data_IF_068275831452
#
_entry.id   IF_068275831452
#
_cell.length_a   1.000
_cell.length_b   1.000
_cell.length_c   1.000
_cell.angle_alpha   90.00
_cell.angle_beta   90.00
_cell.angle_gamma   90.00
#
_symmetry.space_group_name_H-M   'P 1'
#
loop_
_entity.id
_entity.type
_entity.pdbx_description
1 polymer ?
#
# COMPACT_ATOMS: atom_id res chain seq x y z
N UNK A 1 51.50 -55.39 6.61
CA UNK A 1 52.46 -56.43 7.16
C UNK A 1 52.53 -57.56 6.29
N UNK A 2 53.24 -58.56 6.42
CA UNK A 2 53.71 -59.42 5.83
C UNK A 2 53.20 -60.74 6.49
N UNK A 3 51.78 -61.73 5.70
CA UNK A 3 51.55 -63.11 6.21
C UNK A 3 52.21 -64.08 6.72
N UNK A 4 53.59 -64.22 6.82
CA UNK A 4 54.79 -65.01 6.83
C UNK A 4 55.14 -65.04 8.11
N UNK A 5 54.85 -64.16 9.43
CA UNK A 5 55.17 -64.11 10.31
C UNK A 5 56.36 -63.23 10.50
N UNK A 6 56.58 -62.82 9.62
CA UNK A 6 58.35 -61.50 10.03
C UNK A 6 57.62 -60.43 10.32
N UNK A 7 56.59 -60.23 10.22
CA UNK A 7 56.04 -58.37 11.05
C UNK A 7 56.58 -57.34 10.28
N UNK A 8 56.95 -57.59 9.21
CA UNK A 8 57.36 -56.48 7.97
C UNK A 8 55.89 -55.34 7.50
N UNK A 9 56.31 -54.59 7.78
CA UNK A 9 55.35 -53.23 7.68
C UNK A 9 56.10 -52.30 7.18
N UNK A 10 55.64 -51.71 5.75
CA UNK A 10 55.40 -50.45 5.09
C UNK A 10 54.22 -49.62 5.49
N UNK A 11 54.27 -48.31 5.29
CA UNK A 11 53.78 -47.31 5.66
C UNK A 11 53.46 -46.29 4.43
N UNK A 12 52.66 -45.75 3.98
CA UNK A 12 52.59 -44.47 3.08
C UNK A 12 51.82 -43.54 3.44
N UNK A 13 52.46 -42.28 3.74
CA UNK A 13 51.89 -41.72 4.17
C UNK A 13 50.91 -40.62 2.62
N UNK A 14 49.64 -40.79 3.18
CA UNK A 14 48.92 -40.05 1.60
C UNK A 14 48.38 -38.37 2.54
N UNK A 15 48.74 -37.21 1.60
CA UNK A 15 48.17 -35.87 2.43
C UNK A 15 46.98 -35.53 1.00
N UNK A 16 46.25 -35.29 1.70
CA UNK A 16 45.20 -34.51 0.84
C UNK A 16 44.58 -32.93 0.85
N UNK A 17 45.36 -32.55 -0.11
CA UNK A 17 45.26 -31.37 0.34
C UNK A 17 43.96 -30.73 -0.49
N UNK A 18 43.79 -29.44 -0.20
CA UNK A 18 42.40 -28.60 -0.24
C UNK A 18 42.76 -27.72 -2.34
N UNK A 19 41.78 -27.96 -3.07
CA UNK A 19 41.45 -27.49 -3.95
C UNK A 19 40.58 -25.68 -3.80
N UNK A 20 41.31 -25.02 -4.22
CA UNK A 20 41.07 -23.36 -3.65
C UNK A 20 39.93 -23.09 -4.62
N UNK A 21 38.85 -22.10 -4.67
CA UNK A 21 38.54 -21.69 -5.34
C UNK A 21 38.76 -20.62 -5.60
N UNK A 22 39.03 -20.23 -7.50
CA UNK A 22 39.53 -19.30 -8.52
C UNK A 22 39.06 -18.39 -8.99
N UNK A 23 37.34 -18.77 -8.93
CA UNK A 23 35.68 -18.10 -9.43
C UNK A 23 35.15 -18.31 -8.71
N UNK A 24 34.41 -16.87 -8.82
CA UNK A 24 32.69 -17.09 -8.89
C UNK A 24 31.54 -16.82 -10.28
N UNK A 25 30.48 -17.58 -10.33
CA UNK A 25 30.20 -16.48 -10.79
C UNK A 25 28.45 -16.41 -10.89
N UNK A 26 27.05 -15.38 -10.96
CA UNK A 26 25.80 -15.81 -11.10
C UNK A 26 24.86 -16.15 -12.23
N UNK A 27 24.50 -16.86 -11.61
CA UNK A 27 23.70 -16.53 -13.32
C UNK A 27 22.16 -15.51 -13.72
N UNK A 28 22.57 -14.44 -13.07
CA UNK A 28 22.22 -12.97 -13.38
C UNK A 28 22.83 -12.09 -12.64
N UNK A 29 23.46 -10.75 -13.36
CA UNK A 29 23.99 -9.75 -13.47
C UNK A 29 23.33 -8.54 -12.86
N UNK A 30 22.00 -8.85 -13.31
CA UNK A 30 20.47 -8.02 -13.12
C UNK A 30 19.62 -8.67 -12.95
N UNK A 31 18.23 -7.85 -12.34
CA UNK A 31 16.99 -8.60 -12.01
C UNK A 31 16.04 -7.45 -12.04
N UNK A 32 15.10 -7.04 -12.39
CA UNK A 32 13.42 -6.14 -12.29
C UNK A 32 12.53 -6.93 -11.56
N UNK A 33 12.40 -6.17 -10.92
CA UNK A 33 11.25 -7.22 -9.73
C UNK A 33 10.16 -5.87 -9.64
N UNK A 34 8.84 -6.33 -8.83
CA UNK A 34 7.79 -5.83 -8.47
C UNK A 34 8.00 -6.13 -7.30
N UNK A 35 7.42 -5.10 -6.28
CA UNK A 35 7.31 -5.48 -4.91
C UNK A 35 6.81 -6.84 -4.80
N UNK A 36 7.29 -7.92 -3.44
CA UNK A 36 6.30 -9.05 -3.15
C UNK A 36 7.36 -9.98 -4.39
N UNK A 37 7.84 -9.72 -5.77
CA UNK A 37 8.05 -10.52 -6.51
C UNK A 37 9.68 -11.40 -6.09
N UNK A 38 9.64 -12.35 -6.81
CA UNK A 38 10.93 -13.48 -5.80
C UNK A 38 11.99 -13.68 -7.39
N UNK A 39 13.18 -13.53 -7.15
CA UNK A 39 14.00 -14.02 -8.32
C UNK A 39 15.26 -15.11 -7.45
N UNK A 40 15.58 -16.04 -7.62
CA UNK A 40 16.86 -16.93 -7.23
C UNK A 40 17.43 -16.68 -8.26
N UNK A 41 18.61 -17.06 -7.60
CA UNK A 41 20.08 -15.98 -7.73
C UNK A 41 21.17 -17.85 -7.41
N UNK A 42 21.59 -17.87 -8.87
CA UNK A 42 22.77 -19.60 -8.14
C UNK A 42 24.14 -18.94 -8.69
N UNK A 43 24.93 -19.73 -7.48
CA UNK A 43 26.29 -18.62 -7.62
C UNK A 43 26.98 -20.61 -8.11
N UNK A 44 27.60 -20.16 -9.45
CA UNK A 44 28.63 -21.27 -9.97
C UNK A 44 30.30 -20.90 -9.41
N UNK A 45 31.02 -21.61 -8.49
CA UNK A 45 32.45 -21.58 -8.25
C UNK A 45 33.09 -22.69 -9.33
N UNK A 46 34.21 -22.08 -9.42
CA UNK A 46 34.93 -22.53 -10.63
C UNK A 46 36.35 -22.84 -9.51
N UNK A 47 37.17 -23.59 -9.78
CA UNK A 47 37.22 -25.04 -11.04
C UNK A 47 36.22 -25.90 -9.99
N UNK A 48 35.09 -26.65 -10.71
CA UNK A 48 33.99 -27.78 -10.17
C UNK A 48 34.67 -28.44 -9.24
N UNK A 49 35.94 -29.12 -9.09
CA UNK A 49 36.26 -30.12 -8.28
C UNK A 49 37.26 -28.85 -6.60
N UNK A 50 36.75 -27.86 -6.60
CA UNK A 50 36.68 -27.10 -5.63
C UNK A 50 36.57 -27.23 -4.26
N UNK A 51 37.34 -28.01 -3.25
CA UNK A 51 37.24 -28.76 -1.94
C UNK A 51 35.76 -28.13 -1.54
N UNK A 52 35.38 -27.11 -1.06
CA UNK A 52 34.72 -26.35 -0.44
C UNK A 52 33.84 -24.74 -1.48
N UNK A 53 32.86 -25.72 -1.68
CA UNK A 53 31.94 -24.38 -2.96
C UNK A 53 31.05 -23.68 -2.28
N UNK A 54 30.92 -22.99 -0.69
CA UNK A 54 29.90 -22.87 0.05
C UNK A 54 29.93 -21.08 -0.36
N UNK A 55 28.94 -20.63 -0.74
CA UNK A 55 28.46 -19.52 -0.34
C UNK A 55 28.05 -18.79 0.64
N UNK A 56 28.37 -17.32 0.76
CA UNK A 56 27.71 -16.04 1.82
C UNK A 56 26.73 -15.35 1.00
N UNK A 57 25.72 -14.92 0.76
CA UNK A 57 24.74 -14.23 0.84
C UNK A 57 24.14 -12.97 1.61
N UNK A 58 24.60 -11.45 0.64
CA UNK A 58 24.27 -10.40 1.32
C UNK A 58 23.46 -9.50 0.24
N UNK A 59 22.88 -8.62 1.05
CA UNK A 59 21.96 -7.21 0.59
C UNK A 59 22.80 -6.07 0.88
N UNK A 60 22.78 -4.82 0.33
CA UNK A 60 23.52 -3.77 0.46
C UNK A 60 22.33 -2.78 0.67
N UNK A 61 20.70 -3.45 1.09
CA UNK A 61 19.80 -2.52 1.14
C UNK A 61 18.82 -3.64 1.31
N UNK A 62 18.79 -4.21 2.59
CA UNK A 62 17.53 -5.25 3.08
C UNK A 62 16.36 -4.56 3.25
N UNK A 63 16.14 -3.35 3.30
CA UNK A 63 14.59 -2.14 3.08
C UNK A 63 14.42 -2.08 1.39
N UNK A 64 14.69 -2.86 0.61
CA UNK A 64 14.55 -2.95 -0.85
C UNK A 64 14.50 -3.99 -1.12
N UNK A 65 15.45 -5.04 -0.89
CA UNK A 65 15.72 -6.30 -1.45
C UNK A 65 16.22 -7.28 -0.31
N UNK A 66 15.58 -8.44 0.16
CA UNK A 66 16.74 -9.51 0.78
C UNK A 66 17.14 -10.59 0.39
N UNK A 67 17.72 -11.30 0.64
CA UNK A 67 18.35 -12.81 0.00
C UNK A 67 18.37 -13.85 1.75
N UNK A 68 18.09 -15.41 0.49
CA UNK A 68 18.10 -16.20 1.62
C UNK A 68 19.42 -16.91 1.48
N UNK A 69 19.95 -17.11 2.65
CA UNK A 69 21.30 -18.16 2.03
C UNK A 69 21.02 -19.03 1.02
N UNK A 70 19.92 -19.55 0.66
CA UNK A 70 19.89 -20.14 -0.88
C UNK A 70 19.91 -19.85 -1.82
N UNK A 71 20.09 -17.91 -1.81
CA UNK A 71 20.19 -17.46 -3.07
C UNK A 71 18.79 -16.70 -3.52
N UNK A 72 17.57 -16.85 -2.87
CA UNK A 72 16.51 -16.29 -3.03
C UNK A 72 15.94 -15.08 -2.49
N UNK A 73 16.35 -14.12 -3.69
CA UNK A 73 16.09 -12.71 -3.22
C UNK A 73 14.58 -12.52 -3.39
N UNK A 74 14.14 -11.90 -2.44
CA UNK A 74 12.77 -11.32 -2.74
C UNK A 74 12.39 -9.32 -2.43
N UNK A 75 11.95 -9.04 -3.22
CA UNK A 75 11.72 -7.92 -3.32
C UNK A 75 10.51 -6.81 -2.51
N UNK A 76 10.86 -6.15 -1.60
CA UNK A 76 10.10 -5.56 -0.56
C UNK A 76 9.42 -4.21 -1.27
N UNK A 77 10.65 -3.34 -1.73
CA UNK A 77 9.88 -2.08 -1.80
C UNK A 77 11.15 -1.19 -2.78
N UNK A 78 10.13 0.34 -3.46
CA UNK A 78 10.87 0.62 -4.91
C UNK A 78 12.22 0.89 -4.70
N UNK A 79 12.86 0.74 -5.37
CA UNK A 79 14.68 1.35 -5.16
C UNK A 79 15.78 0.09 -6.05
N UNK A 80 16.95 0.57 -5.32
CA UNK A 80 17.99 -0.86 -6.07
C UNK A 80 18.22 -1.06 -5.17
N UNK A 81 18.84 -2.57 -4.97
CA UNK A 81 19.71 -2.87 -4.06
C UNK A 81 21.11 -3.99 -5.34
N UNK A 82 22.21 -4.01 -4.40
CA UNK A 82 23.01 -5.23 -4.94
C UNK A 82 22.80 -6.45 -3.87
N UNK A 83 22.82 -7.49 -4.73
CA UNK A 83 23.13 -8.93 -4.39
C UNK A 83 24.43 -9.46 -4.55
N UNK A 84 25.19 -9.65 -3.11
CA UNK A 84 26.66 -9.97 -3.26
C UNK A 84 26.55 -11.60 -2.93
N UNK A 85 27.03 -13.04 -3.79
CA UNK A 85 27.17 -14.04 -3.35
C UNK A 85 29.25 -13.76 -3.28
N UNK A 86 29.41 -14.54 -1.90
CA UNK A 86 30.71 -14.61 -1.65
C UNK A 86 31.22 -15.99 -1.07
N UNK A 87 32.51 -16.22 -1.65
CA UNK A 87 33.09 -17.71 -1.49
C UNK A 87 33.66 -17.99 0.18
N UNK A 88 33.24 -18.98 0.51
CA UNK A 88 33.56 -19.17 2.26
C UNK A 88 34.67 -20.28 2.69
N UNK A 89 35.73 -20.50 1.42
CA UNK A 89 36.35 -21.04 1.64
C UNK A 89 37.67 -20.38 2.29
N UNK A 90 37.73 -18.74 2.46
CA UNK A 90 38.33 -18.20 2.10
C UNK A 90 38.90 -17.18 1.55
N UNK A 91 38.83 -17.60 0.26
CA UNK A 91 39.29 -16.80 -1.19
C UNK A 91 38.76 -15.52 -1.26
N UNK A 92 37.76 -15.41 -0.80
CA UNK A 92 36.91 -13.81 -0.47
C UNK A 92 36.45 -13.45 -2.00
N UNK A 93 36.48 -14.47 -2.43
CA UNK A 93 35.91 -14.10 -4.49
C UNK A 93 34.47 -13.64 -4.16
N UNK A 94 33.70 -12.76 -5.10
CA UNK A 94 32.57 -12.34 -4.82
C UNK A 94 32.05 -12.17 -6.29
N UNK A 95 30.71 -12.30 -6.42
CA UNK A 95 29.86 -11.81 -7.89
C UNK A 95 28.71 -11.33 -7.63
N UNK A 96 28.15 -10.25 -7.94
CA UNK A 96 27.00 -9.77 -7.73
C UNK A 96 25.84 -9.45 -8.63
N UNK A 97 24.49 -9.30 -8.02
CA UNK A 97 23.77 -9.01 -9.20
C UNK A 97 23.25 -7.69 -8.39
N UNK A 98 22.43 -6.72 -9.52
CA UNK A 98 21.97 -5.14 -9.27
C UNK A 98 20.43 -5.44 -9.48
N UNK A 99 19.82 -5.54 -8.24
CA UNK A 99 18.49 -5.71 -8.36
C UNK A 99 17.59 -4.58 -8.20
N UNK A 100 16.85 -4.27 -9.25
CA UNK A 100 15.98 -3.21 -9.01
C UNK A 100 14.18 -3.55 -9.02
N UNK A 101 14.20 -3.07 -7.96
CA UNK A 101 12.47 -3.09 -7.37
C UNK A 101 12.01 -1.93 -7.84
N UNK A 102 10.47 -1.92 -9.13
CA UNK A 102 10.08 -0.80 -9.89
C UNK A 102 8.66 -0.89 -9.45
N UNK A 103 7.87 0.44 -9.54
CA UNK A 103 6.92 0.38 -9.19
C UNK A 103 5.67 -0.53 -10.04
N UNK A 104 4.80 -0.19 -9.38
CA UNK A 104 3.33 -1.01 -9.78
C UNK A 104 2.35 0.02 -9.83
N UNK A 105 2.06 0.47 -10.90
CA UNK A 105 1.25 1.93 -10.82
C UNK A 105 -0.16 1.37 -10.58
N UNK A 106 -1.17 1.83 -10.72
CA UNK A 106 -2.97 1.77 -10.57
C UNK A 106 -2.98 1.46 -11.75
N UNK A 107 -4.13 0.24 -12.33
CA UNK A 107 -4.65 0.23 -13.15
C UNK A 107 -6.72 0.67 -13.16
N UNK A 108 -7.21 0.80 -12.08
CA UNK A 108 -8.72 0.73 -11.98
C UNK A 108 -8.58 0.78 -10.53
N UNK A 109 -9.37 2.26 -9.98
CA UNK A 109 -9.87 2.38 -8.91
C UNK A 109 -11.67 2.58 -8.90
N UNK A 110 -11.77 2.11 -7.75
CA UNK A 110 -13.69 2.05 -7.50
C UNK A 110 -13.87 2.47 -6.18
N UNK A 111 -15.24 2.94 -6.02
CA UNK A 111 -16.01 3.55 -4.88
C UNK A 111 -16.63 2.48 -4.17
N UNK A 112 -16.92 2.07 -3.05
CA UNK A 112 -17.95 1.01 -2.55
C UNK A 112 -19.83 1.89 -3.00
N UNK A 113 -19.73 3.07 -3.16
CA UNK A 113 -21.04 3.41 -4.06
C UNK A 113 -20.56 4.72 -4.80
N UNK A 114 -21.42 4.48 -5.85
CA UNK A 114 -21.53 5.29 -7.18
C UNK A 114 -22.68 6.63 -6.94
N UNK A 115 -23.52 6.46 -5.49
CA UNK A 115 -24.74 7.30 -5.41
C UNK A 115 -25.03 7.19 -4.21
N UNK A 116 -25.26 8.95 -3.72
CA UNK A 116 -25.95 8.50 -2.06
C UNK A 116 -26.79 9.84 -1.95
N UNK A 117 -27.90 9.50 -1.26
CA UNK A 117 -28.77 10.26 -0.87
C UNK A 117 -28.74 10.83 0.67
N UNK A 118 -28.73 12.14 0.97
CA UNK A 118 -28.28 12.92 2.19
C UNK A 118 -29.38 13.93 2.28
N UNK A 119 -29.80 14.07 3.75
CA UNK A 119 -30.08 15.79 4.17
C UNK A 119 -28.80 16.48 4.62
N UNK A 120 -29.36 17.19 4.58
CA UNK A 120 -28.43 18.64 5.01
C UNK A 120 -27.95 18.55 6.34
N UNK A 121 -26.60 18.40 6.74
CA UNK A 121 -25.96 17.94 7.77
C UNK A 121 -25.73 16.34 7.88
N UNK A 122 -26.29 15.48 6.97
CA UNK A 122 -25.60 13.81 7.04
C UNK A 122 -24.50 13.94 6.72
N UNK A 123 -23.90 12.83 6.98
CA UNK A 123 -22.64 12.36 6.43
C UNK A 123 -22.77 11.24 5.69
N UNK A 124 -21.78 10.37 4.92
CA UNK A 124 -21.85 9.48 4.04
C UNK A 124 -20.77 9.23 4.31
N UNK A 125 -19.57 7.82 4.37
CA UNK A 125 -18.09 7.59 3.89
C UNK A 125 -18.62 6.69 2.57
N UNK A 126 -17.39 7.40 2.16
CA UNK A 126 -16.83 6.42 0.36
C UNK A 126 -15.69 5.90 0.99
N UNK A 127 -15.64 4.49 0.53
CA UNK A 127 -14.03 3.91 0.16
C UNK A 127 -13.81 3.76 -1.30
N UNK A 128 -12.62 4.46 -1.18
CA UNK A 128 -11.73 4.21 -2.75
C UNK A 128 -10.95 2.96 -2.51
N UNK A 129 -11.10 1.81 -3.37
CA UNK A 129 -10.26 0.68 -3.83
C UNK A 129 -9.25 0.87 -5.46
N UNK A 130 -8.28 0.79 -4.95
CA UNK A 130 -7.40 0.84 -5.88
C UNK A 130 -6.79 -0.48 -6.05
N UNK A 131 -6.84 -0.79 -7.73
CA UNK A 131 -6.15 -1.99 -8.22
C UNK A 131 -4.79 -1.92 -9.26
N UNK A 132 -4.03 -3.30 -9.18
CA UNK A 132 -4.13 -3.86 -8.60
C UNK A 132 -3.87 -4.14 -7.16
N UNK A 133 -4.52 -4.80 -6.30
CA UNK A 133 -4.08 -4.82 -4.34
C UNK A 133 -2.09 -4.43 -4.31
N UNK A 134 -1.37 -4.90 -5.08
CA UNK A 134 -0.06 -4.74 -5.23
C UNK A 134 0.51 -3.01 -6.07
N UNK A 135 0.05 -2.87 -5.97
CA UNK A 135 -0.18 -0.56 -6.63
C UNK A 135 0.87 -0.67 -5.22
N UNK A 136 1.75 0.37 -5.92
CA UNK A 136 3.26 0.67 -4.84
C UNK A 136 2.24 1.80 -4.24
N UNK A 137 1.65 2.36 -4.77
CA UNK A 137 1.38 4.16 -4.34
C UNK A 137 -0.32 4.10 -4.14
N UNK A 138 -1.05 3.89 -3.77
CA UNK A 138 -2.46 3.94 -2.92
C UNK A 138 -2.84 5.20 -2.54
N UNK A 139 -2.39 5.87 -2.45
CA UNK A 139 -2.42 7.01 -2.21
C UNK A 139 -3.90 7.96 -3.53
N UNK A 140 -4.60 8.61 -2.97
CA UNK A 140 -5.91 9.16 -3.21
C UNK A 140 -5.98 10.59 -2.91
N UNK A 141 -6.27 11.44 -3.67
CA UNK A 141 -7.24 12.62 -3.75
C UNK A 141 -9.00 13.01 -3.80
N UNK A 142 -9.43 13.38 -3.27
CA UNK A 142 -11.06 13.24 -3.00
C UNK A 142 -11.26 15.37 -3.34
N UNK A 143 -12.07 15.47 -4.09
CA UNK A 143 -12.56 16.32 -4.54
C UNK A 143 -13.90 16.55 -4.70
N UNK A 144 -14.55 17.33 -4.76
CA UNK A 144 -16.16 18.21 -4.37
C UNK A 144 -16.63 19.04 -5.76
N UNK A 145 -17.08 18.65 -6.91
CA UNK A 145 -17.87 19.65 -8.01
C UNK A 145 -18.46 20.91 -7.57
N UNK A 146 -19.00 20.55 -5.94
CA UNK A 146 -19.56 21.80 -5.59
C UNK A 146 -19.60 21.58 -3.99
N UNK A 147 -18.62 22.59 -3.65
CA UNK A 147 -18.60 22.15 -1.74
C UNK A 147 -20.00 22.68 -1.33
N UNK A 148 -20.77 23.54 -2.27
CA UNK A 148 -21.54 24.11 -1.10
C UNK A 148 -23.06 23.52 -1.30
N UNK A 149 -23.04 22.13 -2.07
CA UNK A 149 -23.97 21.35 -1.76
C UNK A 149 -23.42 20.09 -0.70
N UNK A 150 -22.34 19.42 -0.53
CA UNK A 150 -21.44 18.85 -0.35
C UNK A 150 -20.24 18.70 -0.28
N UNK A 151 -19.32 19.14 0.69
CA UNK A 151 -17.65 18.60 1.04
C UNK A 151 -17.18 17.12 1.36
N UNK A 152 -16.19 17.38 0.82
CA UNK A 152 -15.13 15.58 1.06
C UNK A 152 -14.14 15.86 1.73
N UNK A 153 -13.56 15.36 3.06
CA UNK A 153 -12.69 14.76 3.59
C UNK A 153 -11.70 13.65 3.72
N UNK A 154 -11.46 13.01 3.55
CA UNK A 154 -10.62 11.95 3.72
C UNK A 154 -11.75 11.01 3.46
N UNK A 155 -12.69 10.68 2.17
CA UNK A 155 -13.40 9.89 2.39
C UNK A 155 -14.81 9.74 2.63
N UNK A 156 -14.94 10.68 3.86
CA UNK A 156 -16.31 11.46 4.66
C UNK A 156 -16.60 12.60 4.00
N UNK A 157 -17.91 12.36 3.21
CA UNK A 157 -18.24 13.45 2.99
C UNK A 157 -19.84 14.00 3.57
N UNK A 158 -19.78 15.31 3.70
CA UNK A 158 -20.96 16.32 4.51
C UNK A 158 -21.60 16.95 3.68
N UNK A 159 -23.17 17.06 4.02
CA UNK A 159 -24.07 16.96 3.12
C UNK A 159 -24.65 19.04 3.65
N UNK A 160 -25.08 19.87 3.00
CA UNK A 160 -24.29 21.40 3.54
C UNK A 160 -26.11 21.76 2.85
N UNK A 161 -26.16 21.90 1.79
CA UNK A 161 -27.08 22.77 0.53
C UNK A 161 -27.95 21.43 0.00
N UNK A 162 -29.39 21.84 -0.60
CA UNK A 162 -30.23 21.25 -1.82
C UNK A 162 -29.44 21.33 -2.86
N UNK A 163 -29.10 20.07 -3.28
CA UNK A 163 -28.47 20.04 -4.85
C UNK A 163 -27.84 18.62 -5.24
N UNK A 164 -27.04 19.00 -6.22
CA UNK A 164 -26.47 17.75 -6.37
C UNK A 164 -25.15 18.56 -6.28
N UNK A 165 -24.32 17.09 -6.38
CA UNK A 165 -22.79 17.33 -6.12
C UNK A 165 -22.11 16.02 -6.56
N UNK A 166 -20.91 15.92 -7.43
CA UNK A 166 -20.38 14.83 -8.04
C UNK A 166 -19.09 15.11 -6.67
N UNK A 167 -18.91 13.82 -5.90
CA UNK A 167 -17.98 13.71 -5.09
C UNK A 167 -16.25 12.54 -6.34
N UNK A 168 -15.76 13.19 -6.12
CA UNK A 168 -14.65 12.69 -6.87
C UNK A 168 -13.36 11.92 -6.18
N UNK A 169 -12.41 11.08 -6.64
CA UNK A 169 -11.42 10.08 -6.20
C UNK A 169 -10.39 10.28 -7.03
N UNK A 170 -8.98 10.50 -6.80
CA UNK A 170 -8.47 10.41 -8.32
C UNK A 170 -6.82 9.94 -7.21
N UNK A 171 -6.30 9.03 -8.27
CA UNK A 171 -5.33 8.27 -7.66
C UNK A 171 -4.17 9.20 -8.10
N UNK A 172 -3.01 9.35 -6.60
CA UNK A 172 -1.78 9.96 -6.98
C UNK A 172 -0.44 9.51 -7.35
N UNK A 173 -0.43 7.86 -8.32
CA UNK A 173 0.45 7.44 -8.71
C UNK A 173 1.06 7.92 -10.01
N UNK A 174 0.50 8.90 -10.75
CA UNK A 174 0.48 9.57 -11.98
C UNK A 174 -0.65 8.79 -13.08
N UNK A 175 -1.03 7.75 -12.53
CA UNK A 175 -1.96 7.34 -13.39
C UNK A 175 -2.98 8.06 -13.33
N UNK A 176 -3.36 8.91 -12.62
CA UNK A 176 -4.96 9.70 -12.75
C UNK A 176 -6.08 9.40 -13.06
N UNK A 177 -6.28 7.96 -12.56
CA UNK A 177 -7.37 6.99 -12.54
C UNK A 177 -8.58 7.98 -11.91
N UNK A 178 -9.90 8.20 -11.96
CA UNK A 178 -10.59 8.58 -11.16
C UNK A 178 -12.07 7.69 -10.99
N UNK A 179 -12.68 7.44 -10.17
CA UNK A 179 -13.91 7.11 -9.63
C UNK A 179 -14.67 8.48 -8.91
N UNK A 180 -16.17 8.47 -9.22
CA UNK A 180 -17.11 9.42 -8.69
C UNK A 180 -18.46 8.97 -8.03
N UNK A 181 -18.76 9.36 -7.23
CA UNK A 181 -19.96 9.17 -6.43
C UNK A 181 -21.02 10.53 -6.88
N UNK A 182 -22.27 10.44 -7.03
CA UNK A 182 -22.76 11.69 -7.16
C UNK A 182 -24.00 11.50 -6.17
N UNK A 183 -23.38 12.46 -5.54
CA UNK A 183 -24.44 12.75 -3.91
C UNK A 183 -25.36 14.18 -4.11
N UNK A 184 -26.44 13.41 -3.83
CA UNK A 184 -27.99 14.57 -4.31
C UNK A 184 -28.38 14.46 -2.29
N UNK A 185 -28.41 16.19 -2.35
CA UNK A 185 -28.60 16.72 -0.86
C UNK A 185 -30.01 17.26 -1.08
N UNK A 186 -31.09 16.16 -0.45
CA UNK A 186 -32.70 16.16 -0.47
C UNK A 186 -33.15 17.42 0.67
N UNK A 187 -34.13 17.62 0.73
CA UNK A 187 -35.54 18.41 1.45
C UNK A 187 -35.21 18.09 2.56
N UNK A 188 -35.02 18.87 3.75
CA UNK A 188 -35.99 18.04 4.81
C UNK A 188 -37.55 18.88 4.91
N UNK A 189 -38.63 18.44 5.25
CA UNK A 189 -39.78 18.99 5.33
C UNK A 189 -39.75 19.06 6.79
N UNK A 190 -40.90 20.11 7.33
CA UNK A 190 -41.40 20.39 8.61
C UNK A 190 -41.82 19.42 8.71
N UNK A 191 -41.99 19.02 9.87
CA UNK A 191 -43.09 17.85 10.55
C UNK A 191 -44.08 18.10 11.76
N UNK A 192 -43.33 19.39 11.90
CA UNK A 192 -44.16 20.12 13.54
C UNK A 192 -44.30 21.83 13.92
N UNK A 193 -45.07 22.17 13.42
CA UNK A 193 -44.86 23.72 13.60
C UNK A 193 -45.55 23.83 15.48
N UNK A 194 -44.52 24.24 16.36
CA UNK A 194 -45.28 24.51 17.68
C UNK A 194 -45.01 25.84 18.25
N UNK A 195 -46.07 27.02 19.03
CA UNK A 195 -45.65 28.05 19.45
C UNK A 195 -45.12 27.84 20.86
N UNK A 196 -44.22 28.79 21.61
CA UNK A 196 -43.71 29.17 22.53
C UNK A 196 -44.95 29.58 23.61
N UNK A 197 -45.85 30.42 23.38
CA UNK A 197 -46.94 30.61 23.78
C UNK A 197 -48.38 30.23 23.22
N UNK A 198 -48.96 29.58 23.88
CA UNK A 198 -50.35 29.59 22.74
C UNK A 198 -51.81 29.95 23.38
N UNK A 199 -51.48 30.55 24.71
CA UNK A 199 -52.73 31.41 25.11
C UNK A 199 -51.57 32.84 25.41
N UNK A 200 -52.52 34.19 25.52
CA UNK A 200 -51.41 35.39 25.57
C UNK A 200 -52.71 36.40 26.12
N UNK A 201 -52.43 37.08 27.49
CA UNK A 201 -53.69 38.00 27.51
C UNK A 201 -52.70 39.77 27.19
N UNK A 202 -53.57 40.78 26.81
CA UNK A 202 -52.67 41.75 26.84
C UNK A 202 -53.04 42.90 27.21
N UNK A 203 -52.54 43.71 28.01
CA UNK A 203 -53.33 44.98 27.81
C UNK A 203 -53.23 46.08 27.22
N UNK A 204 -54.03 46.99 26.78
CA UNK A 204 -53.74 47.86 25.67
C UNK A 204 -52.35 48.90 25.85
N UNK A 205 -51.71 48.55 24.32
CA UNK A 205 -49.86 49.09 24.28
C UNK A 205 -49.13 48.29 24.58
N UNK A 206 -49.21 46.82 25.34
CA UNK A 206 -48.46 46.23 25.27
C UNK A 206 -48.47 45.35 24.28
N UNK A 207 -46.69 44.46 23.93
CA UNK A 207 -46.75 43.34 23.16
C UNK A 207 -45.85 42.69 23.35
N UNK A 208 -46.28 41.66 22.77
CA UNK A 208 -45.57 40.14 23.51
C UNK A 208 -44.84 39.37 22.12
N UNK A 209 -43.28 38.93 21.96
CA UNK A 209 -43.14 37.74 21.19
C UNK A 209 -43.61 36.72 20.99
N UNK A 210 -43.95 36.13 20.08
CA UNK A 210 -44.28 34.53 19.96
C UNK A 210 -43.18 34.03 19.26
N UNK A 211 -43.20 32.98 19.53
CA UNK A 211 -41.07 32.13 19.00
C UNK A 211 -41.78 30.82 18.34
N UNK A 212 -41.95 30.73 17.12
CA UNK A 212 -42.52 29.70 16.42
C UNK A 212 -41.27 28.73 16.11
N UNK A 213 -41.26 26.81 16.78
CA UNK A 213 -40.67 26.16 16.75
C UNK A 213 -41.12 25.37 15.62
N UNK A 214 -39.88 25.17 14.43
CA UNK A 214 -40.54 24.06 13.44
C UNK A 214 -39.35 22.89 13.89
N UNK A 215 -40.20 21.45 13.56
CA UNK A 215 -39.00 20.30 13.60
C UNK A 215 -39.26 19.53 12.39
N UNK A 216 -37.99 18.76 12.30
CA UNK A 216 -36.72 19.19 12.66
C UNK A 216 -36.26 20.27 12.31
N UNK A 217 -35.00 20.81 13.25
CA UNK A 217 -35.05 22.01 13.20
C UNK A 217 -34.05 21.82 11.90
N UNK A 218 -33.39 20.77 11.18
CA UNK A 218 -32.48 20.95 9.69
C UNK A 218 -33.50 21.38 8.57
N UNK A 219 -35.17 21.38 8.65
CA UNK A 219 -35.39 21.80 7.69
C UNK A 219 -35.22 23.23 7.02
N UNK A 220 -35.17 22.37 5.43
CA UNK A 220 -34.87 23.39 4.36
C UNK A 220 -35.21 24.69 4.43
N UNK A 221 -36.93 24.88 4.66
CA UNK A 221 -37.57 26.29 4.41
C UNK A 221 -38.17 26.03 5.76
N UNK A 222 -37.69 27.22 6.52
CA UNK A 222 -38.77 27.81 7.69
C UNK A 222 -39.19 28.87 7.40
N UNK A 223 -39.48 29.49 5.73
CA UNK A 223 -40.51 30.85 5.82
C UNK A 223 -42.02 30.12 6.74
N UNK A 224 -42.69 31.45 7.56
CA UNK A 224 -44.31 30.83 7.96
C UNK A 224 -44.78 32.33 6.83
N UNK A 225 -45.84 31.20 6.92
CA UNK A 225 -46.65 32.54 6.01
C UNK A 225 -47.88 32.76 6.74
#
# INVERSE_FOLDING_TARGET
TTADGSNLSATCKVTVVETPVTGITLNKTTASLKANETVTLTATVTPSTATNKSVTWSSSNTSVATVSSTGVVTAKAVGTATITATTADGSNLSATCKVTVVETPATGISLNKTTASLKATETVTLTATVTPSTTTNKSVIWTSSDETVATVKDGVVTAHKVGTANIIVTTTDGSNLTAICKVNVERTSAETLTLDKTNVTLKATETVTIIANITPANTTNKELS
#
